data_IF_163577289516
#
_entry.id   IF_163577289516
#
_cell.length_a   1.000
_cell.length_b   1.000
_cell.length_c   1.000
_cell.angle_alpha   90.00
_cell.angle_beta   90.00
_cell.angle_gamma   90.00
#
_symmetry.space_group_name_H-M   'P 1'
#
loop_
_entity.id
_entity.type
_entity.pdbx_description
1 polymer ?
#
# COMPACT_ATOMS: atom_id res chain seq x y z
N UNK A 1 30.63 35.56 10.75
CA UNK A 1 30.90 34.94 9.71
C UNK A 1 30.27 33.59 9.21
N UNK A 2 29.63 33.63 8.08
CA UNK A 2 28.77 32.13 8.28
C UNK A 2 29.34 30.99 8.87
N UNK A 3 28.37 30.53 9.74
CA UNK A 3 28.47 29.27 10.18
C UNK A 3 27.84 28.54 9.20
N UNK A 4 28.59 27.29 8.37
CA UNK A 4 27.66 26.68 7.55
C UNK A 4 27.48 25.47 8.52
N UNK A 5 25.82 25.48 8.43
CA UNK A 5 25.11 24.65 9.18
C UNK A 5 24.83 23.24 7.91
N UNK A 6 25.14 22.27 8.25
CA UNK A 6 25.51 20.98 7.15
C UNK A 6 24.14 20.97 6.47
N UNK A 7 23.99 20.63 5.80
CA UNK A 7 22.56 20.35 5.09
C UNK A 7 22.38 18.73 5.12
N UNK A 8 23.09 18.01 5.44
CA UNK A 8 23.32 16.24 5.12
C UNK A 8 23.19 15.66 7.08
N UNK A 9 22.41 14.71 7.04
CA UNK A 9 21.69 14.18 8.32
C UNK A 9 22.90 13.30 8.80
N UNK A 10 23.76 12.73 7.86
CA UNK A 10 25.02 11.77 8.20
C UNK A 10 26.08 13.01 9.08
N UNK A 11 26.25 13.65 7.96
CA UNK A 11 27.06 15.15 8.71
C UNK A 11 26.52 15.52 10.45
N UNK A 12 25.89 15.35 10.23
CA UNK A 12 25.02 16.50 11.64
C UNK A 12 25.34 15.96 12.87
N UNK A 13 25.01 13.59 12.34
CA UNK A 13 25.12 12.97 13.75
C UNK A 13 26.31 12.84 13.79
N UNK A 14 27.47 12.69 13.05
CA UNK A 14 29.01 12.73 13.09
C UNK A 14 29.35 13.82 13.83
N UNK A 15 29.16 15.04 13.34
CA UNK A 15 29.22 16.46 13.84
C UNK A 15 28.96 16.56 15.59
N UNK A 16 27.80 16.34 16.06
CA UNK A 16 27.35 16.01 17.19
C UNK A 16 28.47 14.93 17.80
N UNK A 17 28.61 13.93 17.60
CA UNK A 17 29.21 12.62 18.06
C UNK A 17 30.67 13.30 18.92
N UNK A 18 31.25 14.22 17.27
CA UNK A 18 32.48 14.58 17.32
C UNK A 18 32.42 15.80 18.59
N UNK A 19 31.69 16.46 18.96
CA UNK A 19 31.31 17.67 19.44
C UNK A 19 30.95 17.33 20.95
N UNK A 20 31.07 16.27 21.28
CA UNK A 20 30.35 15.31 22.59
C UNK A 20 31.61 14.91 23.19
N UNK A 21 32.43 14.21 22.46
CA UNK A 21 33.98 13.99 22.74
C UNK A 21 34.96 14.83 22.98
N UNK A 22 34.99 16.03 22.38
CA UNK A 22 35.84 16.92 22.81
C UNK A 22 35.28 17.49 24.09
N UNK A 23 34.19 17.61 24.92
CA UNK A 23 33.58 18.12 25.68
C UNK A 23 33.80 17.36 27.18
N UNK A 24 34.24 15.91 26.92
CA UNK A 24 34.39 14.91 27.97
C UNK A 24 35.78 15.13 27.87
N UNK A 25 36.85 15.32 27.17
CA UNK A 25 38.17 15.62 27.54
C UNK A 25 38.44 17.11 28.19
N UNK A 26 37.63 17.83 28.21
CA UNK A 26 37.94 19.04 29.15
C UNK A 26 37.27 18.85 30.70
N UNK A 27 37.04 17.75 30.96
CA UNK A 27 36.84 17.97 32.68
C UNK A 27 35.81 18.95 33.06
N UNK A 28 34.80 18.96 32.33
CA UNK A 28 34.07 19.54 32.95
C UNK A 28 32.39 18.52 33.35
N UNK A 29 32.53 17.89 34.31
CA UNK A 29 31.95 16.86 35.16
C UNK A 29 30.23 17.25 35.53
N UNK A 30 30.28 18.67 35.39
CA UNK A 30 29.10 19.21 35.53
C UNK A 30 27.91 19.05 34.61
N UNK A 31 27.12 17.97 34.99
CA UNK A 31 25.83 17.66 34.34
C UNK A 31 25.62 16.46 33.38
N UNK A 32 26.20 15.33 33.82
CA UNK A 32 26.16 14.16 33.04
C UNK A 32 24.52 13.37 32.87
N UNK A 33 23.80 14.21 34.01
CA UNK A 33 22.87 13.50 34.15
C UNK A 33 21.83 14.23 33.54
N UNK A 34 22.20 15.57 33.33
CA UNK A 34 21.07 17.04 32.65
C UNK A 34 21.35 16.86 31.01
N UNK A 35 22.88 16.24 30.31
CA UNK A 35 22.51 15.47 29.17
C UNK A 35 21.95 14.65 29.14
N UNK A 36 21.73 13.23 29.93
CA UNK A 36 21.26 12.38 29.99
C UNK A 36 19.60 12.33 29.41
N UNK A 37 19.22 13.38 30.28
CA UNK A 37 17.43 13.89 30.73
C UNK A 37 17.30 14.47 29.33
N UNK A 38 18.12 15.61 29.01
CA UNK A 38 17.98 16.01 27.79
C UNK A 38 17.70 15.17 26.15
N UNK A 39 18.97 14.13 26.58
CA UNK A 39 18.61 13.05 25.35
C UNK A 39 17.46 12.31 25.51
N UNK A 40 16.76 11.82 26.48
CA UNK A 40 15.96 10.90 26.78
C UNK A 40 14.47 11.85 26.11
N UNK A 41 14.48 13.02 26.91
CA UNK A 41 13.58 13.97 26.06
C UNK A 41 13.36 14.49 24.61
N UNK A 42 14.38 14.44 24.29
CA UNK A 42 14.61 14.26 22.60
C UNK A 42 14.25 12.96 22.28
N UNK A 43 14.86 11.95 23.01
CA UNK A 43 13.87 10.21 22.21
C UNK A 43 12.79 10.35 22.53
N UNK A 44 12.10 11.30 23.59
CA UNK A 44 10.68 10.54 23.99
C UNK A 44 10.09 11.40 22.87
N UNK A 45 9.76 12.92 22.49
CA UNK A 45 9.58 13.61 21.54
C UNK A 45 9.59 13.38 20.08
N UNK A 46 10.85 12.71 20.01
CA UNK A 46 10.87 12.04 18.55
C UNK A 46 10.08 10.81 18.50
N UNK A 47 9.78 9.99 19.68
CA UNK A 47 8.98 9.21 19.22
C UNK A 47 7.39 9.36 19.32
N UNK A 48 7.01 10.15 19.75
CA UNK A 48 5.42 10.88 20.20
C UNK A 48 5.27 11.54 18.28
N UNK A 49 6.34 11.81 17.78
CA UNK A 49 5.99 12.69 16.13
C UNK A 49 6.01 11.38 15.14
N UNK A 50 6.66 10.04 15.34
CA UNK A 50 7.26 9.09 15.05
C UNK A 50 5.88 8.12 15.49
N UNK A 51 5.03 7.66 16.10
CA UNK A 51 3.61 7.57 16.57
C UNK A 51 2.86 7.30 15.11
N UNK A 52 2.40 5.95 15.12
CA UNK A 52 2.07 5.32 13.71
C UNK A 52 0.38 6.53 13.91
N UNK A 53 0.18 6.85 12.55
CA UNK A 53 -1.23 7.77 12.47
C UNK A 53 -2.22 6.15 12.74
N UNK A 54 -3.45 6.18 13.36
CA UNK A 54 -4.24 5.38 13.58
C UNK A 54 -5.61 5.55 12.67
N UNK A 55 -5.52 4.76 11.69
CA UNK A 55 -6.39 5.02 10.25
C UNK A 55 -7.25 3.99 10.31
N UNK A 56 -8.46 4.58 9.65
CA UNK A 56 -9.44 3.30 9.45
C UNK A 56 -9.65 3.54 8.53
N UNK A 57 -9.12 1.84 7.52
CA UNK A 57 -8.87 2.14 6.46
C UNK A 57 -10.04 1.34 5.55
N UNK A 58 -10.44 2.19 4.40
CA UNK A 58 -11.53 1.36 3.32
C UNK A 58 -10.65 0.97 2.17
N UNK A 59 -10.86 0.23 1.52
CA UNK A 59 -10.42 -0.47 0.47
C UNK A 59 -11.07 -0.63 -0.70
N UNK A 60 -10.72 0.12 -1.68
CA UNK A 60 -11.39 0.15 -3.35
C UNK A 60 -10.84 -0.94 -4.34
N UNK A 61 -11.67 -1.70 -4.26
CA UNK A 61 -10.81 -2.53 -5.40
C UNK A 61 -12.11 -2.05 -6.95
N UNK A 62 -10.98 -1.45 -7.93
CA UNK A 62 -11.34 -1.19 -9.06
C UNK A 62 -10.90 -1.48 -10.47
N UNK A 63 -11.94 -1.90 -11.47
CA UNK A 63 -11.96 -2.13 -12.55
C UNK A 63 -12.18 -1.10 -13.77
N UNK A 64 -12.71 -1.23 -15.14
CA UNK A 64 -12.81 -0.07 -16.12
C UNK A 64 -14.07 -0.34 -16.31
N UNK A 65 -15.35 -0.76 -15.23
CA UNK A 65 -16.29 -1.00 -15.75
C UNK A 65 -16.78 -1.66 -17.15
N UNK A 66 -17.74 -2.39 -17.18
CA UNK A 66 -18.53 -2.71 -18.49
C UNK A 66 -20.01 -3.04 -18.40
N UNK A 67 -19.89 -2.84 -20.19
CA UNK A 67 -21.54 -3.01 -20.32
C UNK A 67 -22.53 -3.91 -20.37
N UNK A 68 -21.65 -4.78 -19.86
CA UNK A 68 -22.04 -6.49 -19.18
C UNK A 68 -22.23 -6.65 -18.02
N UNK A 69 -23.75 -6.41 -17.59
CA UNK A 69 -23.65 -6.69 -16.10
C UNK A 69 -23.27 -8.02 -15.77
N UNK A 70 -22.57 -8.90 -16.14
CA UNK A 70 -22.11 -9.96 -15.30
C UNK A 70 -20.80 -9.78 -15.04
N UNK A 71 -19.78 -9.20 -15.92
CA UNK A 71 -18.34 -8.48 -15.55
C UNK A 71 -18.33 -7.39 -15.08
N UNK A 72 -19.33 -6.43 -14.31
CA UNK A 72 -19.60 -5.95 -13.24
C UNK A 72 -19.69 -6.83 -12.04
N UNK A 73 -21.03 -7.71 -12.19
CA UNK A 73 -21.30 -8.60 -10.85
C UNK A 73 -19.74 -9.59 -10.39
N UNK A 74 -18.78 -9.60 -11.20
CA UNK A 74 -18.06 -10.65 -10.91
C UNK A 74 -16.89 -9.59 -9.97
N UNK A 75 -16.89 -8.33 -10.40
CA UNK A 75 -15.87 -7.80 -9.36
C UNK A 75 -16.68 -7.82 -8.16
N UNK A 76 -17.53 -7.03 -8.11
CA UNK A 76 -18.34 -7.06 -6.74
C UNK A 76 -18.14 -8.41 -6.22
N UNK A 77 -18.23 -9.42 -6.76
CA UNK A 77 -17.74 -10.96 -5.70
C UNK A 77 -16.49 -10.74 -5.37
N UNK A 78 -15.66 -10.77 -5.97
CA UNK A 78 -13.87 -10.47 -5.88
C UNK A 78 -14.05 -9.42 -4.70
N UNK A 79 -14.69 -8.17 -4.64
CA UNK A 79 -14.35 -7.49 -3.88
C UNK A 79 -15.09 -8.00 -2.35
N UNK A 80 -15.92 -9.07 -2.46
CA UNK A 80 -17.26 -9.87 -0.92
C UNK A 80 -15.98 -10.66 -1.07
N UNK A 81 -15.54 -11.74 -1.88
CA UNK A 81 -14.10 -12.25 -1.16
C UNK A 81 -12.65 -12.28 -0.90
N UNK A 82 -12.27 -11.24 -1.31
CA UNK A 82 -11.07 -10.31 -0.72
C UNK A 82 -11.35 -9.44 0.97
N UNK A 83 -12.76 -9.06 1.05
CA UNK A 83 -13.20 -8.59 2.03
C UNK A 83 -13.38 -9.87 2.87
N UNK A 84 -13.99 -11.39 2.79
CA UNK A 84 -13.72 -12.20 3.65
C UNK A 84 -12.69 -12.87 4.09
N UNK A 85 -11.49 -12.59 2.94
CA UNK A 85 -10.26 -13.25 3.36
C UNK A 85 -9.30 -12.30 4.11
N UNK A 86 -9.40 -11.18 3.90
CA UNK A 86 -8.50 -10.31 4.08
C UNK A 86 -9.06 -9.68 5.65
N UNK A 87 -10.28 -9.42 5.96
CA UNK A 87 -10.37 -8.82 7.24
C UNK A 87 -10.57 -7.71 7.39
N UNK A 88 -10.63 -6.61 5.93
CA UNK A 88 -11.09 -5.30 5.85
C UNK A 88 -12.42 -5.35 6.27
N UNK A 89 -12.75 -4.39 6.95
CA UNK A 89 -14.27 -4.33 6.88
C UNK A 89 -15.02 -3.13 6.08
N UNK A 90 -14.61 -2.16 5.42
CA UNK A 90 -14.96 -1.49 4.64
C UNK A 90 -14.00 -1.93 3.20
N UNK A 91 -14.53 -2.51 2.20
CA UNK A 91 -14.11 -3.00 0.76
C UNK A 91 -15.84 -2.62 -0.13
N UNK A 92 -15.24 -1.84 -0.89
CA UNK A 92 -16.28 -1.62 -2.27
C UNK A 92 -15.15 -1.52 -3.67
N UNK A 93 -16.34 -2.36 -4.67
CA UNK A 93 -16.05 -2.85 -6.11
C UNK A 93 -15.96 -0.81 -5.98
N UNK A 94 -15.09 -0.85 -7.22
CA UNK A 94 -15.30 0.40 -8.10
C UNK A 94 -15.48 0.00 -9.69
N UNK A 95 -15.78 1.66 -10.63
CA UNK A 95 -15.79 1.14 -11.59
C UNK A 95 -14.99 2.63 -12.42
N UNK A 96 -14.02 2.56 -13.28
CA UNK A 96 -13.84 3.61 -13.82
C UNK A 96 -14.68 4.55 -14.92
N UNK A 97 -15.58 3.82 -15.63
CA UNK A 97 -16.35 4.53 -16.55
C UNK A 97 -17.37 3.10 -16.58
N UNK A 98 -18.38 3.56 -17.37
CA UNK A 98 -19.89 2.82 -17.96
C UNK A 98 -20.83 2.05 -17.01
N UNK A 99 -20.60 1.88 -15.75
CA UNK A 99 -21.77 1.94 -14.67
C UNK A 99 -20.92 2.45 -13.37
N UNK A 100 -22.04 2.16 -12.17
CA UNK A 100 -21.26 2.34 -11.07
C UNK A 100 -21.70 1.15 -10.48
N UNK A 101 -20.69 1.21 -8.78
CA UNK A 101 -20.64 2.98 -8.37
C UNK A 101 -19.35 3.04 -9.24
N UNK A 102 -19.27 4.28 -9.23
CA UNK A 102 -18.27 5.08 -9.65
C UNK A 102 -16.58 4.90 -8.72
N UNK A 103 -15.66 5.42 -8.73
CA UNK A 103 -14.72 5.43 -7.67
C UNK A 103 -14.87 6.44 -6.65
N UNK A 104 -15.26 7.66 -7.00
CA UNK A 104 -16.16 8.93 -6.36
C UNK A 104 -17.44 8.20 -5.22
N UNK A 105 -18.01 7.57 -5.88
CA UNK A 105 -19.23 7.25 -5.30
C UNK A 105 -18.73 5.89 -3.98
N UNK A 106 -17.63 4.79 -4.50
CA UNK A 106 -17.43 3.90 -3.25
C UNK A 106 -16.25 4.63 -2.67
N UNK A 107 -15.45 5.59 -2.77
CA UNK A 107 -15.11 6.68 -1.94
C UNK A 107 -15.77 7.36 -1.00
N UNK A 108 -17.00 7.74 -1.29
CA UNK A 108 -17.99 8.40 0.03
C UNK A 108 -18.42 7.51 0.41
N UNK A 109 -18.62 6.14 0.16
CA UNK A 109 -19.14 5.20 1.29
C UNK A 109 -18.57 4.92 2.37
N UNK A 110 -16.69 4.68 1.79
CA UNK A 110 -16.10 4.19 2.69
C UNK A 110 -15.97 5.54 3.83
N UNK A 111 -15.92 6.58 3.44
CA UNK A 111 -16.47 7.57 4.24
C UNK A 111 -17.12 8.15 5.49
N UNK A 112 -18.55 7.70 4.32
CA UNK A 112 -19.74 7.70 5.46
C UNK A 112 -19.48 6.15 6.24
N UNK A 113 -18.87 5.18 6.46
CA UNK A 113 -18.66 4.30 7.10
C UNK A 113 -17.69 4.49 8.15
N UNK A 114 -16.45 5.70 8.02
CA UNK A 114 -15.49 6.22 8.83
C UNK A 114 -14.75 6.05 8.35
N UNK A 115 -14.00 5.54 7.10
CA UNK A 115 -13.01 5.12 6.70
C UNK A 115 -11.86 6.88 6.55
N UNK A 116 -10.79 6.80 7.44
CA UNK A 116 -9.82 8.34 7.33
C UNK A 116 -8.73 7.75 6.63
N UNK A 117 -8.45 6.92 6.32
CA UNK A 117 -7.34 6.41 4.75
C UNK A 117 -7.90 5.60 3.50
N UNK A 118 -8.13 5.93 2.54
CA UNK A 118 -8.71 4.81 1.25
C UNK A 118 -7.57 4.27 0.59
N UNK A 119 -7.34 3.27 0.71
CA UNK A 119 -6.91 2.41 -0.39
C UNK A 119 -7.38 2.06 -1.79
N UNK A 120 -6.71 2.37 -3.02
CA UNK A 120 -7.38 2.07 -4.39
C UNK A 120 -6.58 0.92 -4.92
N UNK A 121 -7.09 -0.28 -5.03
CA UNK A 121 -6.35 -1.62 -5.68
C UNK A 121 -6.91 -1.40 -7.21
N UNK A 122 -6.22 -1.59 -8.23
CA UNK A 122 -6.63 -1.81 -9.54
C UNK A 122 -6.44 -3.32 -9.65
N UNK A 123 -8.02 -3.73 -10.30
CA UNK A 123 -7.69 -4.96 -10.26
C UNK A 123 -7.74 -5.30 -12.03
N UNK A 124 -6.15 -4.88 -12.47
CA UNK A 124 -5.93 -5.25 -13.75
C UNK A 124 -4.48 -6.04 -14.13
N UNK A 125 -4.40 -6.64 -14.87
CA UNK A 125 -3.17 -7.52 -15.03
C UNK A 125 -2.01 -6.95 -15.55
N UNK A 126 -2.14 -5.48 -16.36
CA UNK A 126 -1.18 -4.82 -16.66
C UNK A 126 -1.39 -3.50 -16.08
N UNK A 127 -0.13 -2.62 -16.13
CA UNK A 127 -0.28 -1.15 -16.23
C UNK A 127 -0.75 -1.02 -17.81
N UNK A 128 -1.47 -0.40 -17.89
CA UNK A 128 -2.34 0.14 -18.61
C UNK A 128 -1.68 1.82 -18.77
N UNK A 129 -1.02 2.74 -19.84
CA UNK A 129 -0.78 3.79 -19.59
C UNK A 129 -1.63 4.78 -18.99
N UNK A 130 -3.06 4.72 -19.49
CA UNK A 130 -4.19 5.18 -18.89
C UNK A 130 -4.71 5.39 -17.64
N UNK A 131 -4.60 3.88 -17.00
CA UNK A 131 -4.89 3.27 -15.74
C UNK A 131 -3.84 3.89 -14.81
N UNK A 132 -2.65 4.28 -14.97
CA UNK A 132 -1.61 4.84 -14.39
C UNK A 132 -1.44 6.11 -13.87
N UNK A 133 -2.31 7.22 -15.24
CA UNK A 133 -2.61 8.65 -14.93
C UNK A 133 -4.41 8.75 -14.26
N UNK A 134 -5.07 8.01 -14.88
CA UNK A 134 -6.38 8.46 -14.31
C UNK A 134 -7.03 7.86 -12.93
N UNK A 135 -7.03 6.74 -12.47
CA UNK A 135 -7.00 6.05 -10.93
C UNK A 135 -6.67 7.38 -10.18
N UNK A 136 -5.30 7.88 -10.60
CA UNK A 136 -5.02 9.01 -9.57
C UNK A 136 -5.69 9.97 -9.30
N UNK A 137 -6.21 10.39 -10.63
CA UNK A 137 -6.89 11.49 -11.23
C UNK A 137 -8.35 11.73 -10.15
N UNK A 138 -9.02 10.86 -10.45
CA UNK A 138 -10.25 10.41 -10.15
C UNK A 138 -10.40 10.06 -8.63
N UNK A 139 -9.35 9.28 -7.54
CA UNK A 139 -9.15 9.62 -6.68
C UNK A 139 -9.13 11.37 -5.92
N UNK A 140 -7.97 11.94 -6.60
CA UNK A 140 -7.71 13.00 -6.37
C UNK A 140 -9.16 13.97 -6.00
N UNK A 141 -9.85 13.69 -7.16
CA UNK A 141 -11.06 14.32 -7.12
C UNK A 141 -11.98 14.35 -6.49
N UNK A 142 -12.01 12.43 -5.75
CA UNK A 142 -13.12 12.23 -4.85
C UNK A 142 -12.40 12.42 -3.39
N UNK A 143 -11.00 12.80 -2.83
CA UNK A 143 -10.38 12.69 -1.90
C UNK A 143 -10.83 14.59 -2.09
N UNK A 144 -10.57 15.53 -2.67
CA UNK A 144 -11.42 16.94 -2.34
C UNK A 144 -12.36 17.45 -1.90
N UNK A 145 -13.68 16.51 -1.73
CA UNK A 145 -14.84 16.54 -1.14
C UNK A 145 -14.72 16.08 0.41
N UNK A 146 -13.78 15.34 0.72
CA UNK A 146 -13.91 14.97 2.58
C UNK A 146 -12.12 15.22 2.76
N UNK A 147 -11.90 16.54 2.75
CA UNK A 147 -10.70 17.08 3.59
C UNK A 147 -10.60 16.31 5.11
N UNK A 148 -9.69 15.33 4.58
CA UNK A 148 -8.78 15.05 6.22
C UNK A 148 -8.96 13.58 5.71
N UNK A 149 -9.69 12.92 4.56
CA UNK A 149 -9.31 11.12 4.34
C UNK A 149 -7.82 11.41 3.54
N UNK A 150 -6.86 10.61 3.85
CA UNK A 150 -5.92 10.05 2.80
C UNK A 150 -6.12 9.02 2.03
N UNK A 151 -5.21 8.90 0.91
CA UNK A 151 -5.92 7.99 0.25
C UNK A 151 -3.91 7.44 -0.67
N UNK A 152 -4.02 6.35 -1.10
CA UNK A 152 -3.02 5.31 -1.77
C UNK A 152 -3.40 4.99 -2.87
N UNK A 153 -2.62 4.67 -3.77
CA UNK A 153 -2.88 3.54 -4.79
C UNK A 153 -1.93 2.22 -4.59
N UNK A 154 -2.26 1.77 -4.52
CA UNK A 154 -1.51 -0.17 -4.41
C UNK A 154 -1.26 -0.33 -5.50
N UNK A 155 0.23 -1.44 -5.93
CA UNK A 155 0.12 -1.99 -6.89
C UNK A 155 -1.23 -2.69 -8.01
N UNK A 156 -1.48 -2.68 -9.41
CA UNK A 156 -2.50 -3.12 -9.82
C UNK A 156 -1.90 -4.88 -9.99
N UNK A 157 -3.13 -5.70 -9.64
CA UNK A 157 -2.67 -7.46 -9.56
C UNK A 157 -1.77 -7.57 -10.81
N UNK A 158 -0.94 -7.31 -11.85
CA UNK A 158 -0.37 -7.04 -12.36
C UNK A 158 0.45 -8.83 -12.38
N UNK A 159 1.65 -8.95 -12.82
CA UNK A 159 2.31 -10.53 -12.70
C UNK A 159 3.01 -10.36 -11.76
N UNK A 160 2.08 -10.74 -10.21
CA UNK A 160 2.34 -11.41 -9.05
C UNK A 160 2.72 -12.74 -9.64
N UNK A 161 3.53 -13.30 -8.94
CA UNK A 161 4.00 -14.79 -9.10
C UNK A 161 3.17 -15.95 -8.54
N UNK A 162 2.22 -15.56 -7.82
CA UNK A 162 0.77 -16.42 -7.74
C UNK A 162 0.31 -16.50 -9.31
N UNK A 163 -0.24 -15.42 -9.98
CA UNK A 163 -1.21 -14.87 -11.41
C UNK A 163 -0.16 -16.25 -12.31
N UNK A 164 0.62 -16.91 -12.78
CA UNK A 164 0.91 -17.80 -13.66
C UNK A 164 0.79 -19.35 -12.74
N UNK A 165 0.58 -19.34 -11.32
CA UNK A 165 0.30 -20.31 -10.53
C UNK A 165 -1.08 -21.30 -10.49
N UNK A 166 -2.07 -19.89 -10.65
CA UNK A 166 -3.22 -20.21 -10.48
C UNK A 166 -4.07 -20.23 -11.58
N UNK A 167 -3.09 -19.86 -13.29
CA UNK A 167 -2.95 -19.98 -14.05
C UNK A 167 -2.82 -21.27 -14.91
N UNK A 168 -1.58 -22.25 -14.16
CA UNK A 168 -1.49 -23.50 -13.84
C UNK A 168 -2.40 -24.59 -13.22
N UNK A 169 -3.19 -24.11 -12.53
CA UNK A 169 -4.28 -24.60 -11.51
C UNK A 169 -5.22 -24.88 -12.63
N UNK A 170 -5.67 -23.54 -12.93
CA UNK A 170 -6.94 -23.65 -13.99
C UNK A 170 -6.53 -24.71 -15.46
N UNK A 171 -5.57 -24.79 -15.79
CA UNK A 171 -5.27 -25.54 -16.87
C UNK A 171 -5.13 -26.90 -16.57
N UNK A 172 -4.81 -27.09 -15.40
CA UNK A 172 -4.91 -28.66 -14.91
C UNK A 172 -6.41 -29.15 -14.41
N UNK A 173 -6.57 -28.26 -14.00
CA UNK A 173 -8.37 -28.35 -13.67
C UNK A 173 -9.05 -29.11 -15.22
N UNK A 174 -8.70 -27.87 -16.55
CA UNK A 174 -9.21 -28.33 -17.87
C UNK A 174 -8.84 -29.58 -18.13
N UNK A 175 -7.28 -29.82 -17.93
CA UNK A 175 -6.82 -31.45 -18.59
C UNK A 175 -7.89 -32.62 -17.96
N UNK A 176 -7.51 -32.11 -16.60
CA UNK A 176 -8.55 -33.53 -16.24
C UNK A 176 -9.85 -33.78 -16.13
N UNK A 177 -10.65 -32.63 -16.39
CA UNK A 177 -12.09 -32.43 -17.08
C UNK A 177 -12.46 -33.25 -18.10
N UNK A 178 -11.17 -32.97 -19.28
CA UNK A 178 -10.96 -33.57 -20.38
C UNK A 178 -10.07 -34.50 -20.81
N UNK A 179 -10.24 -35.35 -19.84
CA UNK A 179 -9.20 -36.61 -19.87
C UNK A 179 -8.33 -36.12 -21.15
N UNK A 180 -7.60 -35.26 -20.81
CA UNK A 180 -6.24 -34.77 -21.75
C UNK A 180 -5.30 -35.93 -21.43
N UNK A 181 -4.66 -36.39 -22.14
CA UNK A 181 -3.06 -37.01 -22.32
C UNK A 181 -1.74 -36.33 -22.54
N UNK A 182 -0.73 -35.60 -21.79
CA UNK A 182 0.10 -34.53 -22.64
C UNK A 182 1.29 -35.04 -22.30
N UNK A 183 1.84 -34.80 -23.73
CA UNK A 183 3.37 -36.04 -23.03
C UNK A 183 4.31 -34.33 -22.88
N UNK A 184 3.86 -33.70 -23.13
CA UNK A 184 5.05 -32.12 -22.38
C UNK A 184 4.88 -31.32 -21.16
N UNK A 185 4.09 -32.41 -20.24
CA UNK A 185 4.17 -31.79 -18.76
C UNK A 185 4.14 -32.71 -18.14
N UNK A 186 5.79 -32.48 -17.61
CA UNK A 186 6.07 -33.42 -16.45
C UNK A 186 6.00 -33.21 -14.91
N UNK A 187 4.50 -33.97 -14.86
CA UNK A 187 4.65 -33.88 -13.37
C UNK A 187 5.26 -34.23 -12.27
N UNK A 188 5.35 -32.77 -11.71
CA UNK A 188 6.14 -32.77 -10.44
C UNK A 188 7.21 -31.82 -10.78
N UNK A 189 7.39 -30.54 -11.64
CA UNK A 189 8.60 -29.77 -11.42
C UNK A 189 8.38 -29.06 -10.19
N UNK A 190 9.12 -29.01 -9.65
CA UNK A 190 8.97 -28.16 -8.14
C UNK A 190 9.20 -26.64 -8.54
N UNK A 191 8.36 -26.14 -7.55
CA UNK A 191 7.66 -24.29 -7.52
C UNK A 191 9.04 -24.03 -7.35
N UNK A 192 8.90 -23.23 -8.63
CA UNK A 192 10.10 -22.19 -7.98
C UNK A 192 10.16 -21.96 -6.94
N UNK A 193 11.32 -21.55 -5.74
CA UNK A 193 11.87 -20.63 -4.85
C UNK A 193 11.61 -19.30 -5.23
N UNK A 194 10.82 -18.31 -5.14
CA UNK A 194 10.69 -16.78 -5.20
C UNK A 194 11.63 -16.00 -4.52
N UNK A 195 12.71 -16.19 -3.97
CA UNK A 195 13.08 -14.87 -2.82
C UNK A 195 12.04 -13.59 -2.68
N UNK A 196 11.66 -13.29 -1.92
CA UNK A 196 11.14 -11.81 -1.64
C UNK A 196 12.09 -10.85 -1.31
#
# INVERSE_FOLDING_TARGET
>A
MNSRVPKDRRNMLEALSTATQHLEDLGIEEDAHGFQEQQEQQRRWRRQQQKPKEYKVGVIVVDHGSRRKEANEALESVASEFKALSGYELVEPAHMELCEPSIATAFGRCVERGATFIICHPFFLSRGRHVAEDIPNLLEEAASIFPGVEWALSQPLGLQADIPRLMQQAVEECIAEKNIQSEDHADGLPMPEFNI
#
